data_IF_037476517717
#
_entry.id   IF_037476517717
#
_cell.length_a   1.000
_cell.length_b   1.000
_cell.length_c   1.000
_cell.angle_alpha   90.00
_cell.angle_beta   90.00
_cell.angle_gamma   90.00
#
_symmetry.space_group_name_H-M   'P 1'
#
loop_
_entity.id
_entity.type
_entity.pdbx_description
1 polymer ?
#
# COMPACT_ATOMS: atom_id res chain seq x y z
N UNK A 1 16.33 2.79 -15.68
CA UNK A 1 14.79 2.94 -15.89
C UNK A 1 14.27 3.80 -17.03
N UNK A 2 13.66 3.38 -17.83
CA UNK A 2 13.05 3.84 -18.98
C UNK A 2 11.68 4.39 -18.72
N UNK A 3 10.99 5.21 -19.44
CA UNK A 3 9.48 5.73 -19.44
C UNK A 3 8.65 4.83 -19.26
N UNK A 4 9.03 4.00 -20.67
CA UNK A 4 8.22 2.68 -21.34
C UNK A 4 8.04 1.77 -20.00
N UNK A 5 9.63 1.36 -19.41
CA UNK A 5 9.72 0.36 -18.16
C UNK A 5 8.77 1.03 -16.69
N UNK A 6 8.49 1.82 -17.07
CA UNK A 6 7.49 2.69 -15.54
C UNK A 6 6.26 2.29 -15.84
N UNK A 7 5.79 2.55 -16.74
CA UNK A 7 4.39 2.52 -17.49
C UNK A 7 3.67 1.28 -17.67
N UNK A 8 4.88 0.34 -17.88
CA UNK A 8 4.57 -1.25 -17.84
C UNK A 8 4.07 -1.46 -16.30
N UNK A 9 5.25 -1.16 -15.62
CA UNK A 9 4.95 -1.90 -14.38
C UNK A 9 4.02 -1.21 -13.56
N UNK A 10 3.35 0.11 -13.53
CA UNK A 10 2.13 1.40 -13.56
C UNK A 10 1.11 -0.08 -13.95
N UNK A 11 1.08 -0.25 -15.11
CA UNK A 11 -0.27 -0.84 -15.68
C UNK A 11 -0.13 -2.56 -15.29
N UNK A 12 0.65 -3.04 -15.00
CA UNK A 12 0.72 -4.48 -14.96
C UNK A 12 0.11 -4.59 -13.00
N UNK A 13 0.63 -3.53 -12.17
CA UNK A 13 0.16 -3.17 -10.53
C UNK A 13 -1.49 -3.38 -10.80
N UNK A 14 -1.80 -2.04 -11.75
CA UNK A 14 -3.06 -1.98 -11.52
C UNK A 14 -4.10 -3.29 -11.65
N UNK A 15 -3.31 -4.07 -13.21
CA UNK A 15 -4.26 -4.98 -13.37
C UNK A 15 -4.40 -6.17 -12.14
N UNK A 16 -2.99 -6.01 -11.60
CA UNK A 16 -3.08 -7.04 -10.35
C UNK A 16 -4.16 -6.71 -9.22
N UNK A 17 -4.20 -5.35 -8.99
CA UNK A 17 -4.74 -4.78 -8.04
C UNK A 17 -6.79 -4.91 -8.42
N UNK A 18 -6.84 -4.69 -9.34
CA UNK A 18 -8.28 -4.78 -10.37
C UNK A 18 -8.69 -6.53 -10.10
N UNK A 19 -7.63 -7.04 -10.51
CA UNK A 19 -8.39 -8.60 -9.80
C UNK A 19 -8.18 -9.24 -8.42
N UNK A 20 -7.59 -8.27 -8.02
CA UNK A 20 -7.18 -8.78 -6.28
C UNK A 20 -8.73 -7.91 -5.76
N UNK A 21 -9.77 -7.14 -5.79
CA UNK A 21 -10.66 -6.79 -6.11
C UNK A 21 -11.94 -7.11 -5.76
N UNK A 22 -11.72 -8.70 -6.84
CA UNK A 22 -12.47 -10.09 -6.55
C UNK A 22 -11.66 -11.06 -5.74
N UNK A 23 -10.70 -11.57 -5.70
CA UNK A 23 -9.82 -12.57 -5.60
C UNK A 23 -8.49 -12.31 -5.50
N UNK A 24 -8.12 -11.92 -4.11
CA UNK A 24 -6.34 -12.03 -3.79
C UNK A 24 -5.83 -13.16 -3.73
N UNK A 25 -5.95 -13.95 -3.62
CA UNK A 25 -5.14 -15.40 -4.25
C UNK A 25 -5.36 -15.82 -5.41
N UNK A 26 -6.45 -15.59 -6.52
CA UNK A 26 -6.34 -15.97 -7.38
C UNK A 26 -5.66 -15.01 -8.25
N UNK A 27 -5.70 -13.89 -8.08
CA UNK A 27 -4.56 -12.52 -8.13
C UNK A 27 -3.29 -13.07 -8.15
N UNK A 28 -3.17 -13.58 -7.06
CA UNK A 28 -1.49 -13.53 -7.27
C UNK A 28 -0.92 -15.27 -7.78
N UNK A 29 -1.98 -16.20 -7.79
CA UNK A 29 -1.79 -16.99 -8.81
C UNK A 29 -1.62 -16.65 -10.46
N UNK A 30 -1.99 -15.35 -10.66
CA UNK A 30 -2.12 -14.81 -11.65
C UNK A 30 -0.55 -14.76 -12.00
N UNK A 31 -0.17 -13.86 -10.84
CA UNK A 31 1.64 -13.39 -10.96
C UNK A 31 2.82 -14.26 -10.88
N UNK A 32 2.37 -15.37 -10.24
CA UNK A 32 2.98 -16.96 -9.92
C UNK A 32 3.34 -17.56 -11.62
N UNK A 33 2.04 -17.08 -12.18
CA UNK A 33 1.86 -17.88 -13.77
C UNK A 33 2.67 -16.90 -14.70
N UNK A 34 2.95 -15.53 -14.14
CA UNK A 34 2.98 -14.55 -15.30
C UNK A 34 4.64 -14.62 -15.66
N UNK A 35 4.94 -14.31 -17.15
CA UNK A 35 6.54 -14.46 -17.68
C UNK A 35 6.60 -12.61 -17.85
N UNK A 36 5.93 -12.03 -17.25
CA UNK A 36 6.18 -10.18 -17.05
C UNK A 36 6.92 -9.96 -15.84
N UNK A 37 6.74 -10.87 -14.86
CA UNK A 37 7.02 -10.35 -13.50
C UNK A 37 8.59 -10.58 -13.22
N UNK A 38 9.13 -11.62 -14.05
CA UNK A 38 10.75 -11.44 -13.97
C UNK A 38 11.62 -10.22 -14.55
N UNK A 39 10.64 -10.10 -15.35
CA UNK A 39 11.06 -8.68 -16.47
C UNK A 39 10.75 -7.15 -15.53
N UNK A 40 9.79 -7.52 -15.37
CA UNK A 40 9.78 -6.18 -15.10
C UNK A 40 9.74 -5.79 -12.97
N UNK A 41 10.01 -7.09 -12.67
CA UNK A 41 9.93 -6.92 -11.12
C UNK A 41 10.94 -7.25 -10.17
N UNK A 42 11.66 -8.45 -11.46
CA UNK A 42 12.97 -9.11 -10.98
C UNK A 42 12.43 -10.75 -10.23
N UNK A 43 11.20 -10.78 -9.77
CA UNK A 43 10.34 -12.01 -8.91
C UNK A 43 9.30 -10.99 -8.27
N UNK A 44 8.48 -12.40 -7.64
CA UNK A 44 7.50 -11.87 -7.12
C UNK A 44 7.65 -11.35 -5.90
N UNK A 45 8.42 -11.41 -5.33
CA UNK A 45 8.65 -10.59 -4.23
C UNK A 45 8.91 -9.25 -4.43
N UNK A 46 9.37 -8.47 -5.60
CA UNK A 46 9.64 -7.67 -6.29
C UNK A 46 8.61 -6.70 -6.23
N UNK A 47 7.87 -7.51 -7.09
CA UNK A 47 6.20 -7.02 -7.09
C UNK A 47 5.76 -6.55 -5.98
N UNK A 48 5.85 -7.29 -4.98
CA UNK A 48 4.75 -7.27 -3.75
C UNK A 48 5.53 -6.26 -3.13
N UNK A 49 7.20 -6.15 -3.19
CA UNK A 49 7.78 -4.73 -2.56
C UNK A 49 7.01 -3.58 -2.89
N UNK A 50 6.89 -3.56 -4.27
CA UNK A 50 6.22 -2.23 -5.19
C UNK A 50 4.84 -2.17 -4.57
N UNK A 51 3.91 -3.11 -4.32
CA UNK A 51 2.92 -2.98 -4.29
C UNK A 51 3.00 -2.44 -2.62
N UNK A 52 3.25 -2.70 -2.04
CA UNK A 52 3.96 -2.30 -0.51
C UNK A 52 4.38 -1.04 -0.42
N UNK A 53 5.32 -0.48 -1.39
CA UNK A 53 5.50 1.02 -1.19
C UNK A 53 4.51 1.75 -1.76
N UNK A 54 3.46 1.31 -3.12
CA UNK A 54 2.38 2.25 -3.49
C UNK A 54 1.72 2.36 -2.27
N UNK A 55 1.23 1.54 -1.46
CA UNK A 55 0.26 1.39 -0.57
C UNK A 55 0.89 2.25 0.82
N UNK A 56 2.09 2.58 1.30
CA UNK A 56 2.70 3.47 2.14
C UNK A 56 3.08 4.82 1.60
N UNK A 57 2.81 5.06 0.30
CA UNK A 57 3.22 6.31 -0.68
C UNK A 57 1.79 6.80 -0.36
N UNK A 58 1.04 6.04 -1.08
CA UNK A 58 -0.55 6.95 -0.75
C UNK A 58 -1.06 7.31 0.57
N UNK A 59 -0.52 6.36 1.68
CA UNK A 59 -0.80 6.56 3.17
C UNK A 59 -0.27 8.11 3.62
N UNK A 60 0.56 7.72 3.40
CA UNK A 60 1.54 9.18 4.18
C UNK A 60 0.92 10.42 3.35
N UNK A 61 0.61 10.43 1.99
CA UNK A 61 -0.20 11.36 1.22
C UNK A 61 -1.29 11.91 2.03
N UNK A 62 -2.90 10.59 2.38
CA UNK A 62 -3.45 11.35 2.95
C UNK A 62 -3.51 11.69 4.31
N UNK A 63 -2.55 11.13 4.91
CA UNK A 63 -2.14 11.29 6.27
C UNK A 63 -1.54 12.62 6.47
N UNK A 64 -0.56 13.56 5.52
CA UNK A 64 -0.37 14.54 5.17
C UNK A 64 -1.62 15.74 4.79
N UNK A 65 -2.67 15.00 4.31
CA UNK A 65 -3.69 16.07 3.95
C UNK A 65 -4.34 16.20 4.93
N UNK A 66 -4.67 14.98 5.93
CA UNK A 66 -5.57 14.93 7.04
C UNK A 66 -4.80 15.30 8.44
N UNK A 67 -3.67 15.90 8.49
CA UNK A 67 -3.11 16.69 9.26
C UNK A 67 -3.39 18.42 9.13
N UNK A 68 -3.95 18.47 8.08
CA UNK A 68 -4.68 20.14 7.48
C UNK A 68 -6.11 20.18 7.66
N UNK A 69 -6.63 19.08 7.66
CA UNK A 69 -8.50 19.00 7.68
C UNK A 69 -8.84 18.42 9.26
N UNK A 70 -7.77 18.05 10.05
CA UNK A 70 -8.03 17.38 11.17
C UNK A 70 -8.59 16.10 11.57
N UNK A 71 -8.32 15.50 10.76
CA UNK A 71 -8.84 13.48 10.31
C UNK A 71 -8.02 13.12 11.43
N UNK A 72 -8.39 11.85 11.52
CA UNK A 72 -7.76 11.21 12.05
C UNK A 72 -7.22 10.21 11.63
N UNK A 73 -5.64 9.62 11.99
CA UNK A 73 -4.68 8.96 11.43
C UNK A 73 -5.07 7.70 10.91
N UNK A 74 -6.00 6.97 12.01
CA UNK A 74 -7.12 5.80 12.15
C UNK A 74 -8.58 5.68 10.94
N UNK A 75 -8.97 6.99 11.50
CA UNK A 75 -9.84 7.52 9.94
C UNK A 75 -9.26 7.17 8.85
N UNK A 76 -8.12 7.74 8.56
CA UNK A 76 -7.61 7.84 7.50
C UNK A 76 -7.14 6.38 6.50
N UNK A 77 -6.81 5.56 7.55
CA UNK A 77 -6.06 4.25 7.37
C UNK A 77 -7.25 3.53 7.21
N UNK A 78 -8.46 3.49 7.72
CA UNK A 78 -9.70 3.15 7.44
C UNK A 78 -10.79 2.99 6.01
N UNK A 79 -10.31 4.90 5.48
CA UNK A 79 -10.70 5.24 4.23
C UNK A 79 -10.33 4.86 3.05
N UNK A 80 -8.73 4.93 3.26
CA UNK A 80 -7.64 3.97 2.67
C UNK A 80 -8.11 3.18 2.21
N UNK A 81 -8.13 1.67 3.38
CA UNK A 81 -8.59 0.37 3.33
C UNK A 81 -9.64 0.14 2.45
N UNK A 82 -10.80 0.84 2.70
CA UNK A 82 -11.70 0.37 1.91
C UNK A 82 -11.94 1.68 0.49
N UNK A 83 -11.18 2.30 0.32
CA UNK A 83 -10.88 2.75 -1.22
C UNK A 83 -9.94 1.92 -2.48
N UNK A 84 -8.96 1.13 -1.74
CA UNK A 84 -8.23 0.19 -2.16
C UNK A 84 -7.98 -1.08 -1.75
N UNK A 85 -9.58 -1.60 -1.65
CA UNK A 85 -9.82 -3.23 -1.02
C UNK A 85 -8.61 -4.58 -1.58
N UNK A 86 -8.50 -4.57 -3.20
CA UNK A 86 -7.43 -5.28 -3.41
C UNK A 86 -6.15 -4.99 -3.24
N UNK A 87 -5.76 -3.88 -3.46
CA UNK A 87 -4.12 -3.30 -2.55
C UNK A 87 -3.64 -3.80 -0.99
N UNK A 88 -4.59 -3.42 -0.66
CA UNK A 88 -4.66 -3.93 0.73
C UNK A 88 -4.56 -5.02 1.31
N UNK A 89 -5.48 -5.70 0.17
CA UNK A 89 -5.51 -7.60 0.59
C UNK A 89 -4.22 -7.94 0.00
N UNK A 90 -3.96 -7.90 -0.80
CA UNK A 90 -2.41 -7.61 -1.55
C UNK A 90 -0.95 -7.91 -0.33
N UNK A 91 -1.09 -6.37 -0.14
CA UNK A 91 -0.29 -6.14 0.92
C UNK A 91 -0.09 -6.92 2.40
N UNK A 92 -1.17 -7.44 2.80
CA UNK A 92 -1.60 -8.29 3.82
C UNK A 92 -1.04 -9.92 3.19
N UNK A 93 -1.56 -10.15 2.33
CA UNK A 93 -0.78 -11.47 2.31
C UNK A 93 0.55 -11.66 2.31
N UNK A 94 1.36 -11.06 0.66
CA UNK A 94 2.89 -10.54 1.04
C UNK A 94 3.45 -10.49 2.41
N UNK A 95 2.94 -9.82 3.29
CA UNK A 95 3.68 -9.01 4.80
C UNK A 95 3.51 -10.66 5.74
N UNK A 96 2.60 -11.31 5.58
CA UNK A 96 2.44 -13.14 5.73
C UNK A 96 3.69 -14.08 5.51
N UNK A 97 3.71 -13.69 4.06
CA UNK A 97 4.30 -14.23 2.91
C UNK A 97 6.37 -14.18 3.05
N UNK A 98 6.21 -12.76 3.51
CA UNK A 98 7.74 -12.15 3.39
C UNK A 98 8.03 -11.56 4.76
N UNK A 99 9.43 -11.89 4.83
CA UNK A 99 9.56 -10.96 6.19
C UNK A 99 10.46 -9.55 5.63
N UNK A 100 10.76 -9.12 4.47
CA UNK A 100 11.19 -8.15 3.96
C UNK A 100 9.78 -7.26 3.80
N UNK A 101 8.82 -7.70 3.06
CA UNK A 101 7.55 -6.93 2.91
C UNK A 101 7.20 -7.12 4.53
N UNK A 102 7.06 -7.58 5.63
CA UNK A 102 6.78 -7.64 6.96
C UNK A 102 7.30 -6.10 7.62
N UNK A 103 8.41 -5.89 7.46
CA UNK A 103 9.45 -4.99 7.70
C UNK A 103 8.80 -3.59 7.19
N UNK A 104 8.50 -3.70 5.60
CA UNK A 104 8.42 -2.76 4.95
C UNK A 104 7.07 -1.74 5.68
N UNK A 105 6.27 -3.16 5.82
CA UNK A 105 4.62 -2.64 6.36
C UNK A 105 4.81 -2.35 8.14
N UNK A 106 5.70 -2.48 9.06
CA UNK A 106 6.13 -2.20 9.47
C UNK A 106 6.24 -0.19 9.48
N UNK A 107 6.78 0.40 8.44
CA UNK A 107 6.41 1.68 8.34
C UNK A 107 5.11 2.44 8.33
N UNK A 108 4.19 1.64 8.43
CA UNK A 108 2.92 1.79 7.71
C UNK A 108 2.32 2.71 9.44
N UNK A 109 2.53 1.46 10.83
CA UNK A 109 2.42 1.93 11.94
C UNK A 109 3.55 2.61 12.35
N UNK A 110 4.54 3.09 11.87
CA UNK A 110 5.10 4.16 11.99
C UNK A 110 4.94 5.34 11.57
N UNK A 111 4.24 5.83 10.20
CA UNK A 111 3.78 6.56 9.79
C UNK A 111 1.98 7.17 10.88
N UNK A 112 1.68 5.95 10.66
CA UNK A 112 0.11 6.26 11.73
C UNK A 112 0.55 6.84 12.93
N UNK A 113 1.35 6.38 13.72
CA UNK A 113 1.80 7.29 14.67
C UNK A 113 2.36 8.54 14.95
N UNK A 114 2.82 8.75 14.05
CA UNK A 114 3.99 9.98 13.60
C UNK A 114 2.62 10.73 13.27
N UNK A 115 1.57 10.83 12.53
CA UNK A 115 0.75 11.89 12.30
C UNK A 115 -0.55 11.67 13.20
N UNK A 116 -0.66 10.60 14.14
CA UNK A 116 -1.29 10.23 15.25
C UNK A 116 -1.23 10.58 16.47
N UNK A 117 0.05 11.62 16.43
CA UNK A 117 0.33 12.29 18.01
C UNK A 117 -0.84 13.05 18.64
N UNK A 118 -0.55 12.91 20.27
CA UNK A 118 -1.83 13.34 21.46
C UNK A 118 -2.20 14.49 21.10
N UNK A 119 -3.31 14.94 19.91
CA UNK A 119 -3.59 16.10 19.75
C UNK A 119 -5.19 16.14 19.81
N UNK A 120 -5.65 15.61 21.19
CA UNK A 120 -7.24 15.11 21.93
C UNK A 120 -7.37 16.27 22.57
N UNK A 121 -6.51 17.17 22.84
CA UNK A 121 -6.54 18.51 23.79
C UNK A 121 -6.00 19.72 23.38
N UNK A 122 -7.15 20.12 22.58
CA UNK A 122 -7.60 21.66 22.41
C UNK A 122 -7.97 22.17 23.44
N UNK A 123 -6.65 22.34 24.03
CA UNK A 123 -7.06 23.67 25.20
C UNK A 123 -7.45 24.47 24.79
N UNK A 124 -8.84 25.31 25.20
CA UNK A 124 -8.94 26.07 24.88
C UNK A 124 -8.68 27.45 25.66
N UNK A 125 -7.92 28.24 25.04
CA UNK A 125 -7.82 29.05 25.72
C UNK A 125 -8.97 30.20 26.18
N UNK A 126 -8.86 30.21 27.76
CA UNK A 126 -10.29 31.32 28.36
C UNK A 126 -9.63 32.17 28.31
#
# INVERSE_FOLDING_TARGET
MTWTLLHDRMAFMAEVIKAADTDPEAALALVANSSEVPRLFGDEEGLLLSLGQRWITMLVAKLDQAAHEGLSAEQVRADLEIAEPGLHALVRIGSRRSLRMRSQCRGEHVAVGLFGGPTGHRQTVA
#
